data_IF_525129022515
#
_entry.id   IF_525129022515
#
_cell.length_a   1.000
_cell.length_b   1.000
_cell.length_c   1.000
_cell.angle_alpha   90.00
_cell.angle_beta   90.00
_cell.angle_gamma   90.00
#
_symmetry.space_group_name_H-M   'P 1'
#
loop_
_entity.id
_entity.type
_entity.pdbx_description
1 polymer ?
#
# COMPACT_ATOMS: atom_id res chain seq x y z
N UNK A 1 -0.80 2.49 -30.76
CA UNK A 1 -0.69 1.29 -30.42
C UNK A 1 -1.03 1.47 -28.71
N UNK A 2 -2.04 0.69 -28.75
CA UNK A 2 -2.98 0.97 -27.30
C UNK A 2 -2.32 -0.15 -26.34
N UNK A 3 -1.72 -0.23 -25.72
CA UNK A 3 -1.20 -1.28 -24.31
C UNK A 3 -2.17 -1.73 -24.01
N UNK A 4 -2.09 -3.06 -24.05
CA UNK A 4 -3.60 -4.45 -23.69
C UNK A 4 -3.18 -3.80 -22.10
N UNK A 5 -4.63 -3.38 -21.82
CA UNK A 5 -5.10 -3.23 -20.45
C UNK A 5 -4.90 -4.14 -19.47
N UNK A 6 -3.13 -4.09 -18.31
CA UNK A 6 -3.09 -5.47 -17.63
C UNK A 6 -4.14 -5.70 -17.08
N UNK A 7 -4.35 -7.18 -16.95
CA UNK A 7 -5.50 -7.56 -16.41
C UNK A 7 -4.84 -7.71 -15.01
N UNK A 8 -5.56 -7.22 -14.66
CA UNK A 8 -5.47 -6.92 -12.80
C UNK A 8 -5.49 -8.42 -12.53
N UNK A 9 -4.55 -8.60 -11.10
CA UNK A 9 -4.26 -10.20 -11.00
C UNK A 9 -5.63 -10.12 -9.96
N UNK A 10 -5.58 -11.46 -10.09
CA UNK A 10 -6.52 -11.96 -9.91
C UNK A 10 -6.48 -12.49 -7.73
N UNK A 11 -6.57 -12.00 -7.29
CA UNK A 11 -6.22 -11.76 -5.60
C UNK A 11 -7.25 -11.26 -5.08
N UNK A 12 -7.40 -11.95 -3.34
CA UNK A 12 -8.30 -11.24 -2.12
C UNK A 12 -7.10 -10.57 -1.14
N UNK A 13 -7.40 -9.59 -0.68
CA UNK A 13 -6.77 -8.81 0.50
C UNK A 13 -7.74 -8.37 1.68
N UNK A 14 -7.10 -8.72 3.36
CA UNK A 14 -8.68 -8.31 4.27
C UNK A 14 -7.24 -6.61 4.50
N UNK A 15 -8.14 -5.80 4.80
CA UNK A 15 -7.45 -4.57 5.39
C UNK A 15 -8.13 -4.22 6.96
N UNK A 16 -7.70 -4.24 7.90
CA UNK A 16 -7.93 -4.16 9.38
C UNK A 16 -8.94 -2.40 8.96
N UNK A 17 -9.72 -3.03 10.03
CA UNK A 17 -10.92 -1.19 10.05
C UNK A 17 -9.83 -0.17 10.63
N UNK A 18 -10.29 0.86 9.54
CA UNK A 18 -9.38 1.92 9.50
C UNK A 18 -9.37 2.37 7.93
N UNK A 19 -8.96 1.70 7.39
CA UNK A 19 -8.74 1.80 6.05
C UNK A 19 -9.91 2.18 5.34
N UNK A 20 -9.73 3.62 4.10
CA UNK A 20 -10.65 3.93 3.23
C UNK A 20 -9.97 3.87 1.91
N UNK A 21 -10.26 3.11 0.59
CA UNK A 21 -9.59 2.96 -0.23
C UNK A 21 -9.61 3.94 -1.13
N UNK A 22 -8.25 4.52 -1.74
CA UNK A 22 -7.98 6.07 -2.67
C UNK A 22 -8.38 5.96 -4.13
N UNK A 23 -9.11 6.65 -4.33
CA UNK A 23 -9.05 6.70 -5.84
C UNK A 23 -7.77 6.98 -6.74
N UNK A 24 -7.46 6.18 -7.50
CA UNK A 24 -6.62 6.41 -8.54
C UNK A 24 -7.02 7.40 -9.95
N UNK A 25 -6.02 7.44 -10.59
CA UNK A 25 -6.18 8.58 -11.56
C UNK A 25 -6.39 9.83 -11.37
N UNK A 26 -7.57 10.44 -12.47
CA UNK A 26 -7.62 11.46 -12.44
C UNK A 26 -8.45 12.20 -11.14
N UNK A 27 -7.97 13.34 -10.45
CA UNK A 27 -9.05 14.21 -9.30
C UNK A 27 -10.26 14.26 -9.88
N UNK A 28 -11.25 13.82 -9.52
CA UNK A 28 -12.95 15.16 -9.84
C UNK A 28 -13.71 14.98 -8.41
N UNK A 29 -14.90 15.95 -8.65
CA UNK A 29 -15.66 16.14 -7.97
C UNK A 29 -16.01 15.09 -7.28
N UNK A 30 -16.51 14.04 -7.86
CA UNK A 30 -17.12 13.38 -7.49
C UNK A 30 -16.65 12.20 -6.82
N UNK A 31 -15.26 12.04 -7.35
CA UNK A 31 -13.84 10.96 -6.44
C UNK A 31 -14.09 11.91 -5.13
N UNK A 32 -13.65 13.10 -4.84
CA UNK A 32 -13.54 13.91 -3.38
C UNK A 32 -15.09 13.62 -2.58
N UNK A 33 -16.09 13.67 -3.19
CA UNK A 33 -17.26 13.85 -2.45
C UNK A 33 -17.40 12.32 -1.60
N UNK A 34 -17.30 11.24 -2.77
CA UNK A 34 -17.15 9.97 -2.35
C UNK A 34 -16.06 9.61 -1.14
N UNK A 35 -15.32 10.26 -1.40
CA UNK A 35 -13.89 10.03 -0.52
C UNK A 35 -13.98 10.89 0.80
N UNK A 36 -14.62 11.91 0.96
CA UNK A 36 -15.16 12.84 1.83
C UNK A 36 -16.13 12.30 2.67
N UNK A 37 -17.12 11.50 1.84
CA UNK A 37 -17.70 10.94 2.58
C UNK A 37 -17.34 9.33 3.52
N UNK A 38 -16.72 8.63 2.79
CA UNK A 38 -16.02 7.57 3.70
C UNK A 38 -15.03 8.12 4.52
N UNK A 39 -14.24 9.03 4.95
CA UNK A 39 -13.57 9.24 5.73
C UNK A 39 -14.40 10.09 6.65
N UNK A 40 -15.77 10.56 6.34
CA UNK A 40 -16.82 11.20 7.61
C UNK A 40 -17.06 10.50 7.88
N UNK A 41 -17.64 8.67 7.48
CA UNK A 41 -17.96 7.51 8.32
C UNK A 41 -16.76 7.26 8.76
N UNK A 42 -15.63 7.40 8.92
CA UNK A 42 -14.36 6.92 9.54
C UNK A 42 -14.39 7.70 11.32
N UNK A 43 -14.55 8.71 10.57
CA UNK A 43 -14.09 10.05 12.53
C UNK A 43 -15.86 9.06 13.11
N UNK A 44 -16.70 8.77 12.45
CA UNK A 44 -18.03 8.49 12.91
C UNK A 44 -19.05 9.60 12.94
N UNK A 45 -18.92 10.50 11.80
CA UNK A 45 -20.11 11.15 11.24
C UNK A 45 -20.99 10.55 10.42
N UNK A 46 -22.28 11.50 10.68
CA UNK A 46 -23.06 10.72 9.81
C UNK A 46 -22.49 10.71 8.21
N UNK A 47 -23.04 9.97 6.96
CA UNK A 47 -23.15 9.65 6.00
C UNK A 47 -23.23 11.30 4.98
N UNK A 48 -24.45 11.77 5.49
CA UNK A 48 -25.02 13.51 4.98
C UNK A 48 -24.22 13.95 5.78
N UNK A 49 -23.39 14.22 6.34
CA UNK A 49 -22.57 15.44 6.92
C UNK A 49 -21.92 16.30 5.75
N UNK A 50 -22.60 17.37 5.82
CA UNK A 50 -21.83 18.52 5.11
C UNK A 50 -20.36 18.61 4.74
N UNK A 51 -19.67 18.88 4.29
CA UNK A 51 -18.37 18.84 3.78
C UNK A 51 -18.27 19.90 3.62
N UNK A 52 -17.39 20.04 4.91
CA UNK A 52 -16.53 20.98 5.74
C UNK A 52 -15.17 21.00 4.38
N UNK A 53 -14.87 22.43 5.35
CA UNK A 53 -13.21 22.72 4.33
C UNK A 53 -12.07 22.00 5.15
N UNK A 54 -12.46 21.31 6.18
CA UNK A 54 -11.53 20.47 6.75
C UNK A 54 -11.79 18.87 6.34
N UNK A 55 -12.90 18.57 6.07
CA UNK A 55 -13.38 17.45 5.48
C UNK A 55 -12.68 17.50 4.13
N UNK A 56 -12.71 18.56 3.13
CA UNK A 56 -12.67 18.42 1.91
C UNK A 56 -10.87 18.91 1.85
N UNK A 57 -10.56 19.19 2.66
CA UNK A 57 -8.63 19.61 2.84
C UNK A 57 -8.31 17.97 2.63
N UNK A 58 -9.11 17.32 3.92
CA UNK A 58 -8.55 16.28 4.14
C UNK A 58 -8.47 14.99 3.18
N UNK A 59 -10.10 15.17 2.49
CA UNK A 59 -10.08 13.82 1.33
C UNK A 59 -9.66 14.63 -0.24
N UNK A 60 -9.24 16.16 -0.51
CA UNK A 60 -7.81 16.14 -1.42
C UNK A 60 -6.96 15.71 -1.46
N UNK A 61 -6.10 15.88 0.09
CA UNK A 61 -4.64 15.51 0.08
C UNK A 61 -4.49 13.79 -0.10
N UNK A 62 -5.67 12.92 0.44
CA UNK A 62 -5.82 11.33 0.20
C UNK A 62 -6.51 11.11 -1.25
N UNK A 63 -7.21 12.23 -2.03
CA UNK A 63 -7.08 11.69 -3.38
C UNK A 63 -6.02 11.77 -4.07
N UNK A 64 -5.28 12.55 -3.67
CA UNK A 64 -3.41 13.22 -4.24
C UNK A 64 -2.69 12.04 -4.47
N UNK A 65 -2.60 11.30 -2.91
CA UNK A 65 -2.21 10.20 -2.32
C UNK A 65 -2.63 9.28 -3.50
N UNK A 66 -3.81 9.03 -3.93
CA UNK A 66 -4.33 8.04 -4.50
C UNK A 66 -3.76 7.88 -6.13
N UNK A 67 -3.96 9.24 -6.92
CA UNK A 67 -4.08 9.42 -7.98
C UNK A 67 -1.86 9.47 -7.52
N UNK A 68 -1.14 9.96 -7.31
CA UNK A 68 0.45 9.54 -7.13
C UNK A 68 0.56 8.28 -6.77
N UNK A 69 -0.16 7.28 -5.97
CA UNK A 69 0.15 5.71 -6.08
C UNK A 69 -0.21 5.45 -7.53
N UNK A 70 -1.52 5.68 -7.93
CA UNK A 70 -1.72 5.08 -9.20
C UNK A 70 -1.13 5.02 -10.32
N UNK A 71 0.03 6.54 -10.51
CA UNK A 71 0.66 7.18 -11.15
C UNK A 71 2.01 6.40 -11.03
N UNK A 72 2.49 5.90 -9.90
CA UNK A 72 3.29 5.04 -9.62
C UNK A 72 3.58 3.75 -9.72
N UNK A 73 2.18 3.19 -10.59
CA UNK A 73 2.02 1.69 -10.50
C UNK A 73 0.99 0.82 -9.93
N UNK A 74 0.68 1.50 -8.42
CA UNK A 74 -0.51 0.88 -7.87
C UNK A 74 -1.20 0.31 -8.83
N UNK A 75 -2.24 -0.70 -8.49
CA UNK A 75 -3.28 -0.82 -8.97
C UNK A 75 -4.81 -0.52 -8.19
N UNK A 76 -4.01 -0.63 -6.74
CA UNK A 76 -4.92 -0.52 -5.63
C UNK A 76 -4.04 0.40 -4.46
N UNK A 77 -4.95 0.87 -4.12
CA UNK A 77 -4.67 2.42 -2.72
C UNK A 77 -5.21 2.49 -1.51
N UNK A 78 -5.16 2.24 -0.42
CA UNK A 78 -5.79 2.20 0.86
C UNK A 78 -5.08 3.47 1.83
N UNK A 79 -5.66 3.84 3.01
CA UNK A 79 -5.46 4.79 3.71
C UNK A 79 -6.04 4.40 4.92
N UNK A 80 -5.15 4.39 6.06
CA UNK A 80 -5.90 4.60 7.72
C UNK A 80 -4.73 5.64 8.30
N UNK A 81 -5.66 6.00 9.32
CA UNK A 81 -5.18 7.25 10.09
C UNK A 81 -5.41 6.75 11.86
N UNK A 82 -4.19 6.17 12.30
CA UNK A 82 -4.69 5.35 13.72
C UNK A 82 -3.75 6.59 14.85
N UNK A 83 -4.61 5.92 15.71
CA UNK A 83 -3.61 6.57 17.31
C UNK A 83 -2.20 5.69 17.35
N UNK A 84 -0.88 6.51 17.82
CA UNK A 84 -0.13 5.98 18.53
C UNK A 84 -0.10 5.01 19.60
N UNK A 85 0.31 3.87 19.96
CA UNK A 85 -0.12 3.07 21.12
C UNK A 85 0.66 3.70 22.66
N UNK A 86 1.89 4.46 22.13
CA UNK A 86 2.86 5.10 22.91
C UNK A 86 2.77 6.48 23.33
N UNK A 87 2.02 7.27 22.15
CA UNK A 87 1.63 8.79 22.15
C UNK A 87 -0.01 9.18 21.51
N UNK A 88 -1.17 8.82 22.66
CA UNK A 88 -2.47 8.66 22.28
C UNK A 88 -2.75 9.95 20.83
N UNK A 89 -2.03 11.36 21.47
CA UNK A 89 -2.32 12.54 20.31
C UNK A 89 -1.47 12.21 18.97
N UNK A 90 -0.30 11.67 18.99
CA UNK A 90 0.01 11.24 17.53
C UNK A 90 -0.43 10.50 16.51
N UNK A 91 -0.64 10.89 15.76
CA UNK A 91 -1.88 9.90 14.39
C UNK A 91 -0.44 9.25 13.88
N UNK A 92 -0.64 8.58 13.34
CA UNK A 92 0.41 7.27 12.66
C UNK A 92 -1.30 7.08 11.34
N UNK A 93 -0.38 7.66 10.12
CA UNK A 93 -0.91 7.45 8.77
C UNK A 93 -0.24 6.46 8.24
N UNK A 94 -0.56 5.65 7.63
CA UNK A 94 -0.17 4.23 7.52
C UNK A 94 -1.18 4.17 5.49
N UNK A 95 -0.41 3.99 4.75
CA UNK A 95 -0.36 3.47 2.92
C UNK A 95 -0.22 1.79 2.85
N UNK A 96 -1.65 1.77 2.39
CA UNK A 96 -1.20 0.28 1.52
C UNK A 96 -1.10 0.15 0.12
N UNK A 97 -0.18 0.35 -0.33
CA UNK A 97 -0.17 0.46 -2.08
C UNK A 97 -0.19 -1.39 -2.88
N UNK A 98 -0.74 -2.01 -3.83
CA UNK A 98 -0.34 -3.04 -4.11
C UNK A 98 -0.12 -2.79 -5.75
N UNK A 99 0.93 -3.38 -6.01
CA UNK A 99 1.04 -3.06 -7.64
C UNK A 99 1.56 -4.61 -8.14
N UNK A 100 1.46 -4.79 -9.33
CA UNK A 100 1.41 -6.09 -10.28
C UNK A 100 2.56 -5.92 -11.27
N UNK A 101 3.99 -6.59 -11.14
CA UNK A 101 4.76 -6.55 -11.64
C UNK A 101 4.89 -8.15 -12.43
N UNK A 102 4.74 -7.77 -14.44
CA UNK A 102 4.29 -9.00 -15.00
C UNK A 102 5.61 -9.40 -15.21
N UNK A 103 5.27 -10.96 -14.87
CA UNK A 103 6.55 -11.67 -15.01
C UNK A 103 6.54 -13.07 -15.70
N UNK A 104 7.83 -13.87 -15.99
CA UNK A 104 7.30 -15.23 -16.74
C UNK A 104 8.73 -16.19 -16.27
N UNK A 105 8.35 -16.26 -14.79
CA UNK A 105 9.27 -17.06 -13.85
C UNK A 105 8.11 -18.51 -14.18
N UNK A 106 9.06 -19.62 -14.06
CA UNK A 106 8.68 -21.09 -14.34
C UNK A 106 8.05 -21.51 -13.15
N UNK A 107 8.14 -21.03 -11.91
CA UNK A 107 8.01 -21.67 -10.70
C UNK A 107 8.00 -20.66 -9.62
N UNK A 108 6.97 -20.86 -8.40
CA UNK A 108 7.19 -19.70 -8.15
C UNK A 108 8.42 -19.49 -6.95
N UNK A 109 9.08 -20.50 -6.42
CA UNK A 109 9.99 -20.13 -5.82
C UNK A 109 11.67 -19.75 -6.88
N UNK A 110 11.67 -19.64 -7.95
CA UNK A 110 12.42 -19.01 -8.68
C UNK A 110 12.34 -17.74 -8.52
N UNK A 111 11.21 -17.25 -8.53
CA UNK A 111 10.68 -15.70 -8.51
C UNK A 111 11.47 -15.43 -6.94
N UNK A 112 11.21 -16.60 -6.03
CA UNK A 112 11.63 -15.87 -4.60
C UNK A 112 13.28 -15.66 -4.81
N UNK A 113 13.60 -16.32 -5.14
CA UNK A 113 14.89 -16.30 -5.21
C UNK A 113 15.94 -15.50 -5.89
N UNK A 114 14.87 -14.81 -6.90
CA UNK A 114 15.73 -13.84 -7.67
C UNK A 114 14.98 -12.45 -6.77
N UNK A 115 14.43 -12.23 -6.09
CA UNK A 115 13.87 -10.97 -5.10
C UNK A 115 15.02 -11.14 -4.18
N UNK A 116 14.69 -12.43 -3.52
CA UNK A 116 15.58 -12.39 -1.95
C UNK A 116 17.53 -11.76 -2.50
N UNK A 117 17.52 -12.22 -4.06
CA UNK A 117 18.89 -11.76 -4.54
C UNK A 117 18.93 -10.54 -4.37
N UNK A 118 18.00 -9.67 -5.05
CA UNK A 118 17.89 -8.48 -5.67
C UNK A 118 17.99 -7.79 -4.06
N UNK A 119 16.94 -7.50 -3.63
CA UNK A 119 16.45 -7.05 -2.18
C UNK A 119 18.43 -7.04 -1.07
N UNK A 120 18.50 -8.46 -1.39
CA UNK A 120 19.63 -8.91 0.20
C UNK A 120 21.07 -7.85 -1.01
N UNK A 121 20.95 -7.71 -2.27
CA UNK A 121 22.47 -6.88 -2.68
C UNK A 121 22.23 -5.89 -2.47
N UNK A 122 20.97 -5.26 -1.67
CA UNK A 122 20.67 -3.45 -1.57
C UNK A 122 20.94 -3.41 -0.12
N UNK A 123 22.00 -2.10 0.51
CA UNK A 123 22.52 -1.73 1.56
C UNK A 123 21.31 -1.05 2.61
N UNK A 124 20.55 -0.79 1.46
CA UNK A 124 19.43 0.31 2.36
C UNK A 124 18.09 -0.85 2.60
N UNK A 125 18.02 -1.86 2.66
CA UNK A 125 17.27 -3.04 2.29
C UNK A 125 17.60 -3.91 3.52
N UNK A 126 16.28 -4.57 4.19
CA UNK A 126 16.50 -5.48 4.81
C UNK A 126 14.84 -6.43 4.06
N UNK A 127 15.90 -7.72 3.75
CA UNK A 127 14.77 -9.23 3.40
C UNK A 127 14.75 -10.35 3.70
N UNK A 128 13.61 -11.18 4.01
CA UNK A 128 13.79 -11.91 4.49
C UNK A 128 12.57 -12.66 3.35
N UNK A 129 12.57 -14.49 3.58
CA UNK A 129 11.87 -15.35 2.97
C UNK A 129 10.81 -15.51 4.34
N UNK A 130 9.49 -15.44 3.28
CA UNK A 130 8.47 -16.17 4.54
C UNK A 130 7.65 -16.86 4.14
N UNK A 131 6.75 -17.46 4.86
CA UNK A 131 5.39 -18.74 4.05
C UNK A 131 4.21 -17.98 4.57
N UNK A 132 3.52 -17.48 3.49
CA UNK A 132 2.39 -16.80 3.42
C UNK A 132 1.42 -18.03 3.31
N UNK A 133 -0.17 -17.30 3.63
CA UNK A 133 -0.98 -17.98 2.82
C UNK A 133 -0.80 -17.99 1.18
N UNK A 134 -0.91 -17.06 0.81
CA UNK A 134 -0.85 -17.01 -0.97
C UNK A 134 0.63 -17.27 -1.34
N UNK A 135 1.23 -17.99 -0.62
CA UNK A 135 2.35 -19.17 -0.74
C UNK A 135 4.11 -18.43 -0.13
N UNK A 136 4.92 -18.81 -1.04
CA UNK A 136 6.43 -18.14 -0.58
C UNK A 136 6.36 -17.19 -1.18
N UNK A 137 7.02 -16.08 -0.11
CA UNK A 137 7.49 -14.17 0.14
C UNK A 137 8.71 -13.85 -0.06
N UNK A 138 9.33 -13.37 -0.24
CA UNK A 138 10.37 -12.36 0.20
C UNK A 138 9.66 -10.59 0.81
N UNK A 139 9.28 -10.80 1.78
CA UNK A 139 9.32 -9.40 2.61
C UNK A 139 10.74 -8.49 2.79
N UNK A 140 10.75 -7.72 2.27
CA UNK A 140 11.65 -6.54 1.77
C UNK A 140 11.41 -4.99 3.11
N UNK A 141 12.05 -4.62 3.51
CA UNK A 141 12.02 -3.01 4.50
C UNK A 141 13.01 -2.21 4.22
N UNK A 142 12.33 -1.03 3.93
CA UNK A 142 13.44 0.26 3.40
C UNK A 142 13.06 0.80 4.05
N UNK A 143 14.57 2.15 4.50
CA UNK A 143 14.01 3.54 5.02
C UNK A 143 15.25 4.50 4.17
N UNK A 144 14.28 5.35 3.48
CA UNK A 144 14.49 6.45 3.05
C UNK A 144 14.68 7.81 3.56
N UNK A 145 15.49 8.52 3.84
CA UNK A 145 15.30 9.89 4.44
C UNK A 145 15.68 10.64 2.97
N UNK A 146 14.80 11.65 3.16
CA UNK A 146 14.59 12.45 1.70
C UNK A 146 14.93 14.01 3.14
N UNK A 147 15.68 14.75 2.15
CA UNK A 147 15.13 16.39 2.64
C UNK A 147 14.42 17.05 2.31
N UNK A 148 13.25 17.73 2.61
CA UNK A 148 11.95 18.42 2.58
C UNK A 148 12.32 19.87 2.60
N UNK A 149 12.81 20.45 1.51
CA UNK A 149 12.91 22.08 1.44
C UNK A 149 11.16 22.89 1.88
N UNK A 150 11.56 23.72 3.07
CA UNK A 150 10.00 24.46 3.33
C UNK A 150 10.89 25.94 3.48
N UNK A 151 10.34 26.73 2.57
CA UNK A 151 10.88 28.07 2.36
C UNK A 151 12.67 27.81 2.54
N UNK A 152 13.47 28.60 3.79
CA UNK A 152 14.23 29.03 4.12
C UNK A 152 14.77 27.72 4.77
N UNK A 153 14.30 26.53 5.16
CA UNK A 153 14.46 25.43 6.07
C UNK A 153 14.63 23.89 5.39
N UNK A 154 15.54 23.58 5.56
CA UNK A 154 14.72 21.76 5.38
C UNK A 154 14.82 20.78 6.73
N UNK A 155 13.89 20.09 6.13
CA UNK A 155 13.35 19.20 7.09
C UNK A 155 13.53 18.04 6.42
N UNK A 156 14.42 16.85 7.56
CA UNK A 156 14.07 15.47 7.42
C UNK A 156 13.55 14.58 7.38
N UNK A 157 12.51 13.58 6.24
CA UNK A 157 11.91 12.96 6.61
C UNK A 157 12.50 11.43 6.23
N UNK A 158 12.22 10.73 7.27
CA UNK A 158 12.21 9.10 6.95
C UNK A 158 10.94 8.49 6.64
N UNK A 159 11.08 8.05 5.14
CA UNK A 159 9.70 7.24 4.40
C UNK A 159 10.40 5.79 4.79
N UNK A 160 9.38 5.05 5.89
CA UNK A 160 9.52 3.80 5.84
C UNK A 160 8.63 2.78 4.82
N UNK A 161 9.39 1.67 4.17
CA UNK A 161 8.28 0.57 3.72
C UNK A 161 8.79 -0.95 3.95
N UNK A 162 8.04 -1.37 4.60
CA UNK A 162 7.80 -3.02 4.20
C UNK A 162 6.76 -3.46 2.87
N UNK A 163 7.23 -4.46 2.35
CA UNK A 163 6.52 -5.00 1.09
C UNK A 163 6.73 -6.45 1.16
N UNK A 164 5.12 -7.38 0.89
CA UNK A 164 5.22 -8.78 0.44
C UNK A 164 5.89 -8.07 -0.46
N UNK A 165 6.61 -9.75 -1.57
CA UNK A 165 6.51 -9.75 -2.81
C UNK A 165 6.14 -10.98 -3.08
N UNK A 166 4.70 -11.43 -3.38
CA UNK A 166 4.10 -12.53 -3.91
C UNK A 166 3.94 -13.23 -5.30
N UNK A 167 5.06 -13.88 -5.60
CA UNK A 167 5.04 -14.47 -7.17
C UNK A 167 3.60 -14.88 -6.90
N UNK A 168 2.78 -14.68 -8.43
CA UNK A 168 1.69 -15.52 -8.67
C UNK A 168 1.78 -17.20 -9.17
N UNK A 169 1.30 -18.25 -8.47
CA UNK A 169 1.86 -19.47 -8.52
C UNK A 169 1.49 -20.05 -10.30
N UNK A 170 0.52 -19.04 -11.17
CA UNK A 170 0.92 -19.39 -12.77
C UNK A 170 2.22 -19.09 -13.34
N UNK A 171 2.76 -17.78 -12.76
CA UNK A 171 4.00 -17.59 -13.12
C UNK A 171 3.97 -16.36 -14.25
N UNK A 172 2.90 -15.67 -13.97
CA UNK A 172 2.44 -14.44 -14.64
C UNK A 172 2.59 -13.41 -14.40
N UNK A 173 3.43 -13.34 -12.83
CA UNK A 173 3.65 -11.72 -12.34
C UNK A 173 3.74 -12.12 -11.22
N UNK A 174 4.31 -11.05 -10.32
CA UNK A 174 4.56 -10.93 -8.80
C UNK A 174 3.97 -9.52 -7.94
N UNK A 175 2.90 -10.07 -7.31
CA UNK A 175 2.28 -9.04 -6.47
C UNK A 175 3.12 -8.73 -5.38
N UNK A 176 3.43 -7.46 -4.98
CA UNK A 176 3.99 -6.04 -4.39
C UNK A 176 2.94 -5.86 -3.72
N UNK A 177 2.75 -5.87 -2.04
CA UNK A 177 1.33 -5.41 -1.15
C UNK A 177 2.72 -4.58 -0.59
N UNK A 178 2.82 -2.91 -0.55
CA UNK A 178 3.56 -2.60 0.51
C UNK A 178 2.76 -1.57 0.85
N UNK A 179 3.44 -1.61 2.21
CA UNK A 179 2.78 -0.79 3.93
C UNK A 179 3.72 0.25 4.12
N UNK A 180 3.48 1.30 3.75
CA UNK A 180 3.82 2.65 3.74
C UNK A 180 3.36 3.81 4.82
N UNK A 181 4.71 4.62 5.78
CA UNK A 181 4.70 5.32 6.92
C UNK A 181 5.61 6.02 6.90
N UNK A 182 5.89 7.62 7.10
CA UNK A 182 6.61 8.15 7.00
C UNK A 182 6.89 8.30 9.36
N UNK A 183 6.08 7.72 9.69
CA UNK A 183 5.96 7.53 11.09
C UNK A 183 7.05 6.56 12.15
N UNK A 184 8.43 7.38 11.70
CA UNK A 184 9.53 6.26 12.29
C UNK A 184 9.54 5.70 13.51
N UNK A 185 9.23 6.56 14.51
CA UNK A 185 8.23 6.45 16.39
C UNK A 185 7.80 4.72 16.13
N UNK A 186 6.81 5.35 15.69
CA UNK A 186 5.19 3.73 15.68
C UNK A 186 5.74 2.64 14.79
N UNK A 187 7.29 2.62 14.19
CA UNK A 187 7.42 1.36 13.37
C UNK A 187 7.33 0.07 13.42
N UNK A 188 7.63 -0.18 14.87
CA UNK A 188 7.34 -1.51 15.22
C UNK A 188 5.50 -2.27 14.86
N UNK A 189 4.76 -1.08 15.44
CA UNK A 189 3.77 -1.16 15.49
C UNK A 189 2.88 -1.49 14.48
N UNK A 190 3.72 -0.91 12.86
CA UNK A 190 3.27 -0.80 11.79
C UNK A 190 3.99 -1.73 11.11
N UNK A 191 4.89 -2.28 11.19
CA UNK A 191 5.50 -3.39 10.92
C UNK A 191 4.48 -4.77 11.44
N UNK A 192 4.36 -4.83 12.34
CA UNK A 192 3.44 -5.78 13.01
C UNK A 192 1.82 -5.86 12.21
N UNK A 193 1.56 -4.45 12.03
CA UNK A 193 0.02 -4.23 11.30
C UNK A 193 -0.06 -4.43 9.87
N UNK A 194 1.50 -4.75 9.02
CA UNK A 194 1.88 -5.10 8.00
C UNK A 194 1.59 -6.67 7.56
N UNK A 195 2.51 -7.06 9.02
CA UNK A 195 2.30 -8.77 8.72
C UNK A 195 1.27 -9.16 8.75
N UNK A 196 0.37 -8.66 9.34
CA UNK A 196 -1.10 -9.04 9.62
C UNK A 196 -1.76 -8.84 8.21
N UNK A 197 -1.60 -7.81 7.37
CA UNK A 197 -2.19 -7.61 6.57
C UNK A 197 -1.57 -8.70 5.58
N UNK A 198 -0.46 -8.67 5.44
CA UNK A 198 0.16 -10.01 4.41
C UNK A 198 -0.27 -11.67 4.91
N UNK A 199 -1.15 -12.04 6.02
CA UNK A 199 -1.35 -13.11 6.06
C UNK A 199 -2.74 -13.20 5.74
N UNK A 200 -3.12 -11.96 5.22
CA UNK A 200 -4.88 -12.47 4.25
C UNK A 200 -4.64 -12.32 2.66
N UNK A 201 -3.81 -12.36 2.18
CA UNK A 201 -3.61 -12.22 0.73
C UNK A 201 -3.58 -13.70 0.74
N UNK A 202 -4.16 -14.28 -0.67
CA UNK A 202 -5.17 -14.98 -1.04
C UNK A 202 -5.09 -14.99 -2.37
N UNK A 203 -4.08 -15.88 -3.36
CA UNK A 203 -5.06 -15.87 -4.79
C UNK A 203 -6.03 -16.64 -5.00
N UNK A 204 -6.85 -16.32 -5.82
CA UNK A 204 -8.42 -16.28 -6.91
C UNK A 204 -7.50 -17.25 -7.48
N UNK A 205 -8.41 -18.03 -7.14
CA UNK A 205 -8.06 -19.12 -8.54
C UNK A 205 -9.44 -18.60 -9.79
N UNK A 206 -8.59 -18.40 -10.89
CA UNK A 206 -9.53 -18.36 -12.18
C UNK A 206 -9.97 -19.42 -12.62
N UNK A 207 -11.70 -19.52 -12.53
CA UNK A 207 -12.60 -20.34 -12.67
C UNK A 207 -12.17 -21.11 -14.31
N UNK A 208 -11.57 -22.27 -14.27
CA UNK A 208 -11.31 -22.61 -15.60
C UNK A 208 -13.03 -23.30 -16.41
N UNK A 209 -13.45 -21.95 -17.16
CA UNK A 209 -14.62 -22.64 -17.57
C UNK A 209 -14.60 -23.33 -18.94
N UNK A 210 -14.57 -24.49 -18.52
CA UNK A 210 -14.64 -26.07 -19.55
C UNK A 210 -15.15 -25.59 -20.48
#
# INVERSE_FOLDING_TARGET
>A
MTEPASAQPNYSILLPEGFVELPGGEPTEAKLRTLAGAVATRFGLPADTEIDQGLAATAAMLMTVGASSAAGGAHYTAAAVYRSKRQPERPVMVLVNCFFMASQHSAPHIAVEGLEQYFGSRPDTTAERLRLPAGEAVVARTATTNLLQVKDSSVEITSHSITAWLPNPTGTGVLGVAVTSNNTEDWDDIVDLAQGIFQTVEWEQEELVH
#
